data_IF_049033257099
#
_entry.id   IF_049033257099
#
_cell.length_a   1.000
_cell.length_b   1.000
_cell.length_c   1.000
_cell.angle_alpha   90.00
_cell.angle_beta   90.00
_cell.angle_gamma   90.00
#
_symmetry.space_group_name_H-M   'P 1'
#
loop_
_entity.id
_entity.type
_entity.pdbx_description
1 polymer ?
#
# COMPACT_ATOMS: atom_id res chain seq x y z
N UNK A 1 -57.54 -44.65 -1.99
CA UNK A 1 -57.59 -43.59 -1.92
C UNK A 1 -55.98 -43.39 -1.67
N UNK A 2 -55.23 -42.50 -2.60
CA UNK A 2 -54.24 -42.66 -2.84
C UNK A 2 -53.81 -41.36 -2.08
N UNK A 3 -52.84 -41.19 -1.05
CA UNK A 3 -52.19 -40.03 -0.39
C UNK A 3 -50.91 -39.92 -0.67
N UNK A 4 -50.31 -38.73 -1.39
CA UNK A 4 -49.48 -38.54 -2.20
C UNK A 4 -48.00 -37.72 -1.13
N UNK A 5 -47.11 -38.42 -1.69
CA UNK A 5 -45.65 -37.74 -0.69
C UNK A 5 -45.31 -36.07 -0.96
N UNK A 6 -45.37 -35.60 -0.23
CA UNK A 6 -44.20 -33.90 -0.53
C UNK A 6 -42.96 -33.96 0.09
N UNK A 7 -42.37 -34.52 -0.69
CA UNK A 7 -40.82 -33.53 -0.07
C UNK A 7 -40.69 -32.85 -0.41
N UNK A 8 -40.39 -31.74 1.37
CA UNK A 8 -39.45 -30.80 0.93
C UNK A 8 -38.26 -30.50 0.69
N UNK A 9 -37.89 -29.71 -0.36
CA UNK A 9 -36.60 -29.50 -0.60
C UNK A 9 -36.05 -28.05 0.17
N UNK A 10 -35.09 -27.79 1.40
CA UNK A 10 -34.44 -27.20 1.70
C UNK A 10 -33.36 -26.66 0.59
N UNK A 11 -33.33 -25.26 0.71
CA UNK A 11 -32.89 -24.57 -0.15
C UNK A 11 -31.46 -23.93 0.69
N UNK A 12 -30.74 -24.47 0.38
CA UNK A 12 -29.01 -24.02 1.30
C UNK A 12 -28.92 -23.20 0.77
N UNK A 13 -29.46 -21.55 0.71
CA UNK A 13 -28.99 -20.09 0.66
C UNK A 13 -27.36 -19.99 1.10
N UNK A 14 -26.79 -20.39 0.32
CA UNK A 14 -24.96 -19.67 0.93
C UNK A 14 -25.07 -18.22 1.09
N UNK A 15 -25.37 -17.69 2.03
CA UNK A 15 -25.26 -15.96 2.13
C UNK A 15 -23.75 -15.63 1.74
N UNK A 16 -23.65 -15.15 0.23
CA UNK A 16 -22.39 -13.91 0.41
C UNK A 16 -22.46 -13.19 1.70
N UNK A 17 -21.72 -13.55 2.90
CA UNK A 17 -21.31 -12.34 3.18
C UNK A 17 -20.30 -11.27 2.28
N UNK A 18 -21.35 -10.29 2.11
CA UNK A 18 -20.95 -8.80 1.60
C UNK A 18 -20.43 -8.44 3.20
N UNK A 19 -19.11 -8.62 3.14
CA UNK A 19 -18.63 -7.28 4.19
C UNK A 19 -18.90 -6.06 4.23
N UNK A 20 -19.88 -5.67 4.42
CA UNK A 20 -20.18 -3.82 4.68
C UNK A 20 -19.17 -3.82 5.34
N UNK A 21 -18.12 -2.89 4.94
CA UNK A 21 -17.00 -2.28 5.63
C UNK A 21 -17.77 -1.15 5.96
N UNK A 22 -17.42 -0.82 7.72
CA UNK A 22 -17.80 -0.58 8.85
C UNK A 22 -17.00 1.05 7.85
N UNK A 23 -18.02 2.21 8.48
CA UNK A 23 -17.12 3.47 8.16
C UNK A 23 -16.37 3.76 9.29
N UNK A 24 -14.96 3.63 8.80
CA UNK A 24 -14.10 4.01 9.79
C UNK A 24 -14.47 5.83 9.71
N UNK A 25 -14.94 6.74 10.61
CA UNK A 25 -14.28 8.36 10.78
C UNK A 25 -13.33 8.54 11.56
N UNK A 26 -12.84 9.49 10.79
CA UNK A 26 -11.78 10.52 11.40
C UNK A 26 -10.99 11.02 10.28
N UNK A 27 -10.66 11.93 10.04
CA UNK A 27 -9.17 12.92 9.41
C UNK A 27 -8.32 11.72 10.08
N UNK A 28 -6.89 12.24 9.20
CA UNK A 28 -5.65 11.35 10.21
C UNK A 28 -5.62 12.69 11.17
N UNK A 29 -4.77 11.70 12.70
CA UNK A 29 -4.11 12.71 13.29
C UNK A 29 -3.07 13.27 13.27
N UNK A 30 -2.66 14.51 13.31
CA UNK A 30 -1.37 15.63 12.96
C UNK A 30 0.07 14.62 13.31
N UNK A 31 -0.33 13.61 14.03
CA UNK A 31 0.98 12.71 14.81
C UNK A 31 1.86 11.36 13.58
N UNK A 32 0.84 11.25 12.54
CA UNK A 32 0.82 9.93 11.47
C UNK A 32 2.32 10.43 11.23
N UNK A 33 2.77 11.43 10.53
CA UNK A 33 3.67 11.69 9.90
C UNK A 33 3.28 11.68 8.27
N UNK A 34 1.76 11.56 8.21
CA UNK A 34 0.94 11.54 7.31
C UNK A 34 0.65 12.76 6.35
N UNK A 35 1.01 13.50 5.82
CA UNK A 35 0.44 14.81 5.04
C UNK A 35 -1.39 14.68 5.11
N UNK A 36 -1.75 15.63 5.37
CA UNK A 36 -3.18 16.10 5.29
C UNK A 36 -4.31 15.77 4.20
N UNK A 37 -3.47 16.05 3.33
CA UNK A 37 -4.09 15.42 2.10
C UNK A 37 -3.98 14.52 1.13
N UNK A 38 -3.02 13.51 2.24
CA UNK A 38 -2.93 12.19 1.84
C UNK A 38 -3.24 11.48 2.82
N UNK A 39 -5.09 11.17 2.75
CA UNK A 39 -4.98 9.98 3.84
C UNK A 39 -5.21 8.86 3.21
N UNK A 40 -4.26 8.26 2.55
CA UNK A 40 -3.90 6.43 2.00
C UNK A 40 -3.30 5.55 3.34
N UNK A 41 -3.87 4.75 3.46
CA UNK A 41 -3.43 3.46 4.14
C UNK A 41 -2.70 2.20 3.55
N UNK A 42 -2.16 1.54 4.38
CA UNK A 42 -0.70 0.63 3.43
C UNK A 42 -1.87 -1.17 3.74
N UNK A 43 -1.59 -1.62 2.97
CA UNK A 43 -1.80 -3.16 3.23
C UNK A 43 -0.89 -3.97 2.67
N UNK A 44 0.14 -5.17 3.41
CA UNK A 44 0.36 -6.09 2.68
C UNK A 44 -0.17 -7.63 2.30
N UNK A 45 -0.08 -8.00 1.61
CA UNK A 45 -1.18 -9.30 1.17
C UNK A 45 0.54 -10.45 1.11
N UNK A 46 0.32 -11.29 2.23
CA UNK A 46 1.42 -12.34 2.11
C UNK A 46 1.85 -13.07 1.09
N UNK A 47 3.05 -13.70 0.53
CA UNK A 47 3.18 -14.48 0.09
C UNK A 47 4.28 -15.23 0.57
N UNK A 48 5.01 -16.44 -0.55
CA UNK A 48 6.28 -17.29 -0.43
C UNK A 48 7.65 -16.47 -0.67
N UNK A 49 6.91 -15.46 -1.55
CA UNK A 49 8.50 -14.15 -1.61
C UNK A 49 9.11 -13.90 -0.56
N UNK A 50 8.08 -13.23 0.26
CA UNK A 50 8.57 -12.47 1.05
C UNK A 50 8.13 -12.54 2.70
N UNK A 51 8.54 -13.02 3.69
CA UNK A 51 8.72 -12.98 4.95
C UNK A 51 8.36 -11.67 5.54
N UNK A 52 7.12 -11.27 5.71
CA UNK A 52 6.88 -9.50 6.41
C UNK A 52 6.96 -9.89 7.84
N UNK A 53 6.97 -11.09 8.64
CA UNK A 53 7.83 -10.38 9.77
C UNK A 53 9.31 -10.67 10.17
N UNK A 54 10.10 -10.63 9.02
CA UNK A 54 11.50 -10.70 8.92
C UNK A 54 12.16 -9.64 9.00
N UNK A 55 13.38 -9.17 9.28
CA UNK A 55 13.96 -7.89 8.77
C UNK A 55 14.25 -7.71 7.24
N UNK A 56 14.22 -8.33 6.45
CA UNK A 56 13.80 -7.96 4.71
C UNK A 56 12.24 -7.55 4.80
N UNK A 57 11.17 -7.94 5.25
CA UNK A 57 9.93 -7.61 5.26
C UNK A 57 9.90 -6.51 5.96
N UNK A 58 10.18 -5.79 6.87
CA UNK A 58 10.58 -4.81 7.59
C UNK A 58 10.76 -3.67 6.52
N UNK A 59 11.99 -4.11 6.57
CA UNK A 59 12.53 -2.76 5.68
C UNK A 59 11.68 -2.78 4.00
N UNK A 60 11.54 -3.57 3.17
CA UNK A 60 10.84 -4.09 2.19
C UNK A 60 9.59 -2.81 2.51
N UNK A 61 8.84 -3.24 3.45
CA UNK A 61 7.65 -2.44 3.90
C UNK A 61 7.79 -0.65 4.30
N UNK A 62 8.97 -0.70 5.00
CA UNK A 62 9.21 0.73 5.24
C UNK A 62 9.77 1.45 4.32
N UNK A 63 10.19 1.24 3.35
CA UNK A 63 11.07 1.83 2.35
C UNK A 63 9.64 1.97 0.80
N UNK A 64 8.81 1.09 0.84
CA UNK A 64 7.82 1.56 -0.08
C UNK A 64 6.70 2.35 0.44
N UNK A 65 6.03 2.00 1.64
CA UNK A 65 5.26 3.02 2.07
C UNK A 65 6.08 4.48 2.58
N UNK A 66 7.37 4.59 2.80
CA UNK A 66 8.08 5.83 2.77
C UNK A 66 7.81 6.50 1.67
N UNK A 67 8.18 5.91 0.49
CA UNK A 67 8.57 6.72 -0.91
C UNK A 67 7.34 7.17 -0.89
N UNK A 68 5.96 6.21 -0.83
CA UNK A 68 4.27 6.86 -1.34
C UNK A 68 3.98 7.97 -0.25
N UNK A 69 4.66 7.97 0.60
CA UNK A 69 4.35 9.41 1.53
C UNK A 69 5.09 10.66 1.27
N UNK A 70 6.39 9.81 0.64
CA UNK A 70 7.40 11.08 0.85
C UNK A 70 6.97 12.12 -0.41
N UNK A 71 6.89 11.32 -1.66
CA UNK A 71 6.51 11.06 -2.94
C UNK A 71 4.82 12.52 -2.91
N UNK A 72 4.10 12.27 -2.37
CA UNK A 72 2.61 12.64 -1.96
C UNK A 72 3.48 13.82 -1.07
N UNK A 73 4.27 13.92 -0.78
CA UNK A 73 4.59 15.20 0.52
C UNK A 73 5.55 16.02 -0.38
N UNK A 74 6.40 15.43 -1.91
CA UNK A 74 7.15 16.08 -2.22
C UNK A 74 8.69 16.21 -1.41
N UNK A 75 8.72 15.38 -0.45
CA UNK A 75 10.22 15.30 0.08
C UNK A 75 10.12 14.20 0.97
N UNK A 76 11.63 13.85 0.86
CA UNK A 76 12.05 12.78 1.74
C UNK A 76 11.76 12.78 3.51
N UNK A 77 11.87 14.30 3.70
CA UNK A 77 11.42 14.18 5.20
C UNK A 77 10.10 14.03 5.66
N UNK A 78 9.36 13.06 4.88
CA UNK A 78 8.13 12.90 5.01
C UNK A 78 7.84 11.59 5.18
N UNK A 79 9.31 10.68 4.76
CA UNK A 79 9.06 9.05 4.50
C UNK A 79 9.37 8.93 6.74
N UNK A 80 9.14 7.25 6.86
CA UNK A 80 9.31 6.78 8.10
C UNK A 80 10.95 7.66 8.87
N UNK A 81 11.54 7.65 9.95
CA UNK A 81 12.32 8.07 10.75
C UNK A 81 13.42 6.79 10.23
N UNK A 82 14.69 7.41 9.65
CA UNK A 82 15.51 6.95 8.76
C UNK A 82 15.36 6.46 7.41
N UNK A 83 14.07 6.86 6.54
CA UNK A 83 13.79 6.95 5.38
C UNK A 83 15.52 7.77 4.32
N UNK A 84 15.61 8.68 4.80
CA UNK A 84 16.26 9.38 4.02
C UNK A 84 17.53 8.79 3.78
N UNK A 85 18.18 7.93 4.85
CA UNK A 85 19.97 7.44 4.82
C UNK A 85 19.56 5.88 4.20
N UNK A 86 18.53 5.65 4.91
CA UNK A 86 18.63 4.34 3.86
C UNK A 86 17.84 4.70 2.14
N UNK A 87 17.55 5.56 1.69
CA UNK A 87 17.38 5.96 0.13
C UNK A 87 18.83 5.84 -0.72
N UNK A 88 18.40 5.46 -2.01
CA UNK A 88 19.59 6.02 -2.61
C UNK A 88 19.78 7.49 -3.20
N UNK A 89 21.22 7.36 -3.72
CA UNK A 89 21.72 8.86 -3.78
C UNK A 89 20.18 10.12 -4.47
N UNK A 90 20.32 9.54 -5.33
CA UNK A 90 18.94 10.55 -6.28
C UNK A 90 17.37 9.75 -5.97
N UNK A 91 17.02 9.76 -4.82
CA UNK A 91 15.84 9.75 -4.43
C UNK A 91 14.85 11.00 -4.22
N UNK A 92 15.86 12.12 -3.75
CA UNK A 92 14.97 13.50 -3.89
C UNK A 92 14.55 14.31 -5.09
N UNK A 93 15.57 13.37 -6.04
CA UNK A 93 14.78 13.64 -7.63
C UNK A 93 13.54 12.84 -8.20
N UNK A 94 13.90 11.91 -7.86
CA UNK A 94 12.90 10.93 -8.21
C UNK A 94 11.53 11.06 -7.10
N UNK A 95 11.67 11.88 -6.12
CA UNK A 95 10.51 12.15 -5.83
C UNK A 95 9.45 13.35 -6.24
N UNK A 96 10.72 14.22 -6.73
CA UNK A 96 10.04 15.87 -7.15
C UNK A 96 10.01 15.92 -8.58
N UNK A 97 10.53 14.61 -9.36
CA UNK A 97 10.22 14.48 -10.66
C UNK A 97 8.80 14.93 -11.45
N UNK A 98 7.95 14.23 -10.32
CA UNK A 98 6.68 14.68 -10.93
C UNK A 98 5.78 15.22 -10.25
N UNK A 99 5.21 16.29 -10.25
CA UNK A 99 3.94 17.26 -9.60
C UNK A 99 3.14 16.39 -8.56
N UNK A 100 3.01 16.67 -7.30
CA UNK A 100 2.63 15.71 -6.52
C UNK A 100 1.01 15.76 -7.11
N UNK A 101 0.40 14.59 -7.18
CA UNK A 101 -0.73 13.76 -7.45
C UNK A 101 -2.13 14.36 -6.11
N UNK A 102 -1.21 14.82 -5.26
CA UNK A 102 -2.22 15.31 -4.32
C UNK A 102 -1.66 16.93 -4.01
N UNK A 103 -2.98 17.58 -3.01
CA UNK A 103 -2.67 19.33 -2.54
C UNK A 103 -3.95 19.34 -1.73
N UNK A 104 -4.02 20.16 -1.01
CA UNK A 104 -5.14 20.82 -0.19
C UNK A 104 -6.30 21.17 -1.28
N UNK A 105 -6.16 21.38 -2.59
CA UNK A 105 -7.07 21.45 -3.55
C UNK A 105 -7.33 20.28 -4.11
N UNK A 106 -6.57 19.53 -4.01
CA UNK A 106 -6.69 18.09 -4.65
C UNK A 106 -6.46 17.12 -3.45
N UNK A 107 -6.87 17.06 -2.45
CA UNK A 107 -6.78 15.71 -1.81
C UNK A 107 -7.15 14.33 -2.15
N UNK A 108 -6.27 13.21 -1.32
CA UNK A 108 -6.55 12.05 -1.73
C UNK A 108 -7.01 11.07 -0.08
N UNK A 109 -8.11 10.14 -0.70
CA UNK A 109 -8.43 8.96 0.25
C UNK A 109 -8.09 7.83 -0.27
N UNK A 110 -7.56 6.64 0.60
CA UNK A 110 -7.30 5.61 0.07
C UNK A 110 -6.71 4.23 0.41
N UNK A 111 -6.05 3.52 -0.23
CA UNK A 111 -5.62 2.13 0.45
C UNK A 111 -4.73 1.61 -0.80
N UNK A 112 -3.82 1.27 -0.37
CA UNK A 112 -2.15 1.17 -1.35
C UNK A 112 -2.39 -0.27 -0.66
N UNK A 113 -2.29 -1.55 -2.02
CA UNK A 113 -1.63 -2.78 -1.30
C UNK A 113 -0.46 -3.15 -1.90
N UNK A 114 0.54 -3.94 -0.97
CA UNK A 114 1.73 -4.43 -1.69
C UNK A 114 1.67 -5.73 -1.23
N UNK A 115 2.02 -6.68 -2.35
CA UNK A 115 2.39 -8.14 -2.67
C UNK A 115 3.85 -8.66 -2.95
N UNK A 116 4.61 -9.04 -3.05
CA UNK A 116 5.89 -9.51 -3.44
C UNK A 116 5.42 -10.32 -4.44
N UNK A 117 5.97 -10.20 -5.55
CA UNK A 117 5.85 -11.18 -6.94
C UNK A 117 6.99 -12.07 -6.96
N UNK A 118 8.34 -11.08 -6.98
CA UNK A 118 9.52 -12.24 -6.96
C UNK A 118 10.24 -11.89 -5.99
N UNK A 119 11.77 -12.84 -6.29
CA UNK A 119 12.50 -12.31 -5.53
C UNK A 119 13.93 -12.83 -6.25
N UNK A 120 15.08 -11.62 -6.54
CA UNK A 120 16.18 -12.20 -7.53
C UNK A 120 17.25 -11.67 -6.38
N UNK A 121 18.54 -12.71 -5.93
CA UNK A 121 19.66 -12.38 -5.17
C UNK A 121 20.79 -12.51 -5.99
N UNK A 122 21.47 -11.76 -5.91
CA UNK A 122 23.09 -11.46 -6.47
C UNK A 122 24.17 -11.09 -6.10
N UNK A 123 25.54 -11.08 -6.37
CA UNK A 123 26.46 -10.42 -5.68
C UNK A 123 26.44 -9.09 -5.27
N UNK A 124 25.45 -8.33 -5.65
CA UNK A 124 25.48 -6.85 -5.34
C UNK A 124 24.43 -6.43 -4.46
N UNK A 125 23.50 -7.51 -3.84
CA UNK A 125 22.13 -7.60 -3.44
C UNK A 125 21.14 -8.21 -3.71
N UNK A 126 20.43 -7.77 -3.14
CA UNK A 126 19.11 -8.62 -3.10
C UNK A 126 18.17 -7.77 -3.87
N UNK A 127 17.10 -7.94 -4.88
CA UNK A 127 15.79 -7.31 -5.91
C UNK A 127 14.53 -7.89 -5.81
N UNK A 128 13.60 -7.19 -4.82
CA UNK A 128 12.17 -7.31 -4.52
C UNK A 128 11.58 -6.94 -5.84
N UNK A 129 10.84 -7.77 -6.63
CA UNK A 129 9.55 -6.87 -7.25
C UNK A 129 8.37 -7.15 -6.77
N UNK A 130 7.85 -5.92 -6.61
CA UNK A 130 6.33 -6.07 -5.88
C UNK A 130 5.11 -5.57 -6.79
N UNK A 131 4.00 -6.34 -6.37
CA UNK A 131 2.71 -5.56 -6.82
C UNK A 131 2.58 -4.78 -6.50
N UNK A 132 2.08 -3.72 -6.69
CA UNK A 132 1.29 -2.19 -5.99
C UNK A 132 -0.39 -2.53 -6.60
N UNK A 133 -0.86 -2.45 -6.08
CA UNK A 133 -2.31 -2.19 -6.10
C UNK A 133 -2.84 -1.15 -5.44
N UNK A 134 -4.49 -0.62 -5.28
CA UNK A 134 -4.65 -0.06 -4.29
C UNK A 134 -5.82 0.59 -5.18
N UNK A 135 -7.41 1.37 -4.45
CA UNK A 135 -7.79 2.59 -5.06
C UNK A 135 -7.69 3.94 -4.31
N UNK A 136 -8.24 4.75 -4.78
CA UNK A 136 -8.41 6.34 -4.62
C UNK A 136 -9.37 6.86 -4.95
N UNK A 137 -10.11 7.88 -4.04
CA UNK A 137 -10.86 8.61 -4.36
C UNK A 137 -10.22 10.00 -4.04
N UNK A 138 -9.92 11.16 -5.19
CA UNK A 138 -9.31 12.03 -5.52
C UNK A 138 -10.63 13.25 -5.42
N UNK A 139 -10.24 14.53 -4.51
CA UNK A 139 -11.62 15.46 -5.39
C UNK A 139 -10.83 16.91 -5.74
N UNK A 140 -11.20 16.96 -7.01
CA UNK A 140 -10.53 18.19 -7.77
C UNK A 140 -11.28 19.65 -7.37
N UNK A 141 -11.03 20.53 -6.25
CA UNK A 141 -11.31 21.42 -6.02
C UNK A 141 -11.50 21.59 -4.32
N UNK A 142 -12.06 22.64 -3.84
CA UNK A 142 -12.03 23.03 -2.43
C UNK A 142 -13.80 22.64 -1.89
N UNK A 143 -14.19 22.21 -0.76
CA UNK A 143 -15.41 22.26 -0.21
C UNK A 143 -16.60 20.96 -0.74
N UNK A 144 -17.20 21.11 -1.12
CA UNK A 144 -17.96 20.14 -1.44
C UNK A 144 -18.39 19.54 -3.06
N UNK A 145 -16.83 19.93 -3.89
CA UNK A 145 -16.84 18.83 -5.15
C UNK A 145 -16.97 17.71 -4.30
N UNK A 146 -17.38 17.28 -5.63
CA UNK A 146 -17.44 15.43 -5.46
C UNK A 146 -16.16 14.59 -6.11
N UNK A 147 -15.96 13.58 -5.37
CA UNK A 147 -14.83 13.16 -5.11
C UNK A 147 -15.13 11.67 -6.18
N UNK A 148 -14.05 11.82 -7.48
CA UNK A 148 -14.11 10.43 -8.29
C UNK A 148 -12.87 9.36 -7.50
N UNK A 149 -13.61 8.24 -7.57
CA UNK A 149 -13.41 6.76 -6.62
C UNK A 149 -13.03 5.95 -7.90
N UNK A 150 -12.20 5.48 -7.67
CA UNK A 150 -11.55 4.42 -8.86
C UNK A 150 -10.49 3.60 -8.22
N UNK A 151 -10.23 1.91 -8.79
CA UNK A 151 -9.29 1.30 -8.85
C UNK A 151 -8.33 1.40 -9.31
N UNK A 152 -7.02 1.70 -8.65
CA UNK A 152 -6.10 1.97 -9.49
C UNK A 152 -5.47 0.67 -10.50
N UNK A 153 -4.60 0.81 -11.81
CA UNK A 153 -4.20 0.39 -12.74
C UNK A 153 -2.79 -1.02 -11.94
N UNK A 154 -2.79 -2.02 -11.72
CA UNK A 154 -1.85 -2.68 -10.85
C UNK A 154 -0.46 -2.07 -11.45
N UNK A 155 0.71 -1.73 -10.86
CA UNK A 155 1.64 -1.87 -11.56
C UNK A 155 2.69 -2.14 -10.70
N UNK A 156 4.03 -3.10 -10.92
CA UNK A 156 5.41 -3.47 -10.39
C UNK A 156 6.15 -2.18 -9.88
N UNK A 157 6.95 -2.57 -8.93
CA UNK A 157 7.47 -1.55 -8.08
C UNK A 157 8.98 -2.68 -7.74
N UNK A 158 10.50 -1.95 -8.09
CA UNK A 158 11.51 -2.81 -7.58
C UNK A 158 11.84 -2.17 -7.05
N UNK A 159 12.38 -2.81 -5.86
CA UNK A 159 13.54 -2.38 -4.86
C UNK A 159 14.69 -3.16 -4.92
N UNK A 160 16.08 -2.64 -5.47
CA UNK A 160 17.31 -3.19 -4.76
C UNK A 160 17.65 -2.67 -3.57
N UNK A 161 18.44 -3.63 -2.48
CA UNK A 161 18.58 -2.93 -1.61
C UNK A 161 20.32 -4.18 -0.85
N UNK A 162 20.72 -3.74 0.16
CA UNK A 162 22.12 -3.81 0.52
C UNK A 162 21.86 -3.99 1.83
N UNK A 163 22.29 -5.56 2.40
CA UNK A 163 21.93 -5.66 4.13
C UNK A 163 23.41 -5.25 4.57
N UNK A 164 23.26 -4.20 5.12
CA UNK A 164 24.53 -3.62 6.03
C UNK A 164 24.55 -3.66 7.58
N UNK A 165 25.44 -3.71 8.34
CA UNK A 165 25.53 -3.38 9.99
C UNK A 165 24.57 -4.04 10.85
N UNK A 166 23.27 -2.79 11.38
CA UNK A 166 22.25 -3.63 12.14
C UNK A 166 21.17 -4.46 11.12
N UNK A 167 20.59 -5.41 11.53
CA UNK A 167 19.38 -5.75 10.88
C UNK A 167 17.93 -5.20 11.33
N UNK A 168 16.85 -4.59 9.90
CA UNK A 168 15.70 -3.95 10.42
C UNK A 168 15.08 -5.54 11.86
N UNK A 169 14.57 -4.58 12.86
CA UNK A 169 13.70 -5.18 13.49
C UNK A 169 12.83 -6.44 12.90
N UNK A 170 12.78 -7.48 13.67
CA UNK A 170 11.45 -8.41 13.60
C UNK A 170 10.19 -8.41 13.96
N UNK A 171 9.39 -8.86 13.31
CA UNK A 171 7.68 -8.77 13.96
C UNK A 171 7.06 -7.41 14.17
N UNK A 172 7.37 -6.50 13.75
CA UNK A 172 6.71 -4.90 13.83
C UNK A 172 5.74 -4.87 12.93
N UNK A 173 4.50 -5.39 14.02
CA UNK A 173 3.09 -5.62 13.56
C UNK A 173 2.61 -5.06 14.21
N UNK A 174 1.41 -4.03 14.19
CA UNK A 174 0.05 -3.71 14.76
C UNK A 174 -0.71 -3.06 14.25
N UNK A 175 -1.49 -1.48 14.77
CA UNK A 175 -2.48 -1.45 14.14
C UNK A 175 -2.30 0.57 13.77
N UNK A 176 -0.45 0.76 13.97
CA UNK A 176 -0.27 2.20 13.87
C UNK A 176 -0.03 1.92 12.43
N UNK A 177 -0.50 3.41 11.62
CA UNK A 177 -0.09 3.83 10.28
C UNK A 177 1.41 3.93 9.88
N UNK A 178 2.29 4.15 10.69
CA UNK A 178 3.39 4.93 10.50
C UNK A 178 4.42 4.02 11.80
N UNK A 179 5.97 4.07 11.48
CA UNK A 179 6.93 3.24 12.55
C UNK A 179 7.14 4.40 13.56
N UNK A 180 6.74 4.26 14.93
CA UNK A 180 7.24 5.31 16.00
C UNK A 180 8.90 5.73 15.94
N UNK A 181 9.79 4.76 15.70
CA UNK A 181 11.10 4.76 15.73
C UNK A 181 11.57 4.01 13.65
N UNK A 182 12.98 4.89 14.20
CA UNK A 182 13.73 3.56 12.91
C UNK A 182 13.40 2.29 12.71
N UNK A 183 12.77 1.84 11.95
CA UNK A 183 13.40 0.91 11.19
C UNK A 183 13.76 0.16 10.35
N UNK A 184 14.84 0.75 9.49
CA UNK A 184 15.49 0.82 8.48
C UNK A 184 17.25 -0.17 8.97
N UNK A 185 17.39 0.13 10.00
CA UNK A 185 18.82 -0.77 10.76
C UNK A 185 19.61 -0.05 10.11
N UNK A 186 20.66 -0.82 9.37
CA UNK A 186 22.03 -0.51 8.54
C UNK A 186 21.91 -0.50 7.09
N UNK A 187 20.42 -1.23 6.85
CA UNK A 187 19.91 -1.34 5.47
C UNK A 187 19.88 -0.42 4.21
N UNK A 188 20.13 -0.18 3.11
CA UNK A 188 19.55 0.66 2.27
C UNK A 188 19.35 0.21 0.89
N UNK A 189 18.54 0.83 -0.01
CA UNK A 189 18.15 0.63 -1.01
C UNK A 189 19.48 1.67 -1.80
N UNK A 190 19.76 0.50 -2.78
CA UNK A 190 20.79 1.16 -4.36
C UNK A 190 19.82 1.30 -5.36
N UNK A 191 18.50 1.01 -5.78
CA UNK A 191 17.37 1.51 -6.60
C UNK A 191 16.37 1.26 -6.05
N UNK A 192 15.47 2.29 -6.33
CA UNK A 192 13.90 1.74 -6.30
C UNK A 192 13.11 2.84 -7.72
N UNK A 193 12.26 1.78 -8.21
CA UNK A 193 11.74 2.00 -9.72
C UNK A 193 10.21 1.91 -9.56
N UNK A 194 9.54 2.48 -9.22
CA UNK A 194 7.96 2.82 -9.71
C UNK A 194 7.78 3.11 -10.41
N UNK A 195 7.42 1.92 -11.84
CA UNK A 195 7.32 1.71 -13.04
C UNK A 195 6.18 2.58 -13.60
N UNK A 196 6.35 3.78 -13.88
CA UNK A 196 5.94 5.17 -14.47
C UNK A 196 6.04 4.29 -15.99
N UNK A 197 4.79 3.67 -16.23
CA UNK A 197 3.92 2.91 -17.32
C UNK A 197 5.35 3.30 -18.35
N UNK A 198 6.13 1.95 -18.91
CA UNK A 198 6.68 1.66 -20.46
C UNK A 198 5.57 1.91 -21.31
N UNK A 199 5.49 2.25 -22.90
CA UNK A 199 4.61 1.88 -23.89
C UNK A 199 4.34 0.93 -23.71
N UNK A 200 4.93 0.09 -23.70
CA UNK A 200 4.73 -1.73 -23.84
C UNK A 200 4.70 -2.33 -22.11
N UNK A 201 3.60 -3.15 -22.12
CA UNK A 201 3.40 -3.57 -20.69
C UNK A 201 4.24 -4.53 -20.52
N UNK A 202 5.58 -4.69 -19.41
CA UNK A 202 6.47 -5.58 -19.24
C UNK A 202 5.55 -6.66 -18.51
N UNK A 203 6.67 -7.73 -19.02
CA UNK A 203 6.03 -9.18 -18.01
C UNK A 203 5.95 -9.09 -16.57
N UNK A 204 6.16 -8.09 -15.64
CA UNK A 204 5.79 -8.06 -14.15
C UNK A 204 4.89 -7.41 -14.45
N UNK A 205 4.35 -5.95 -15.18
CA UNK A 205 3.16 -5.49 -15.59
C UNK A 205 1.64 -6.49 -15.88
N UNK A 206 2.42 -7.34 -16.79
CA UNK A 206 1.09 -8.61 -17.26
C UNK A 206 1.03 -9.43 -15.85
N UNK A 207 2.00 -9.81 -15.16
CA UNK A 207 1.64 -10.28 -13.89
C UNK A 207 1.11 -9.87 -13.02
N UNK A 208 1.36 -8.69 -12.30
CA UNK A 208 0.73 -7.85 -11.88
C UNK A 208 -1.15 -7.81 -11.84
N UNK A 209 -1.37 -7.66 -13.28
CA UNK A 209 -2.44 -7.21 -13.87
C UNK A 209 -3.28 -8.67 -14.28
N UNK A 210 -2.49 -9.88 -13.81
CA UNK A 210 -3.32 -11.29 -13.96
C UNK A 210 -3.50 -11.58 -12.82
N UNK A 211 -2.83 -11.47 -11.97
CA UNK A 211 -2.73 -12.16 -10.47
C UNK A 211 -3.43 -11.14 -9.42
N UNK A 212 -4.47 -10.02 -9.76
CA UNK A 212 -5.37 -9.23 -8.16
C UNK A 212 -5.50 -9.92 -7.42
N UNK A 213 -4.91 -9.55 -6.36
CA UNK A 213 -5.68 -10.33 -5.02
C UNK A 213 -7.08 -10.21 -4.73
N UNK A 214 -7.46 -11.32 -4.19
CA UNK A 214 -9.23 -11.04 -3.84
C UNK A 214 -9.07 -10.05 -2.53
N UNK A 215 -8.32 -9.52 -2.30
CA UNK A 215 -8.58 -8.76 -1.03
C UNK A 215 -8.16 -7.44 -1.66
N UNK A 216 -8.27 -6.81 -2.78
CA UNK A 216 -8.14 -6.12 -3.30
C UNK A 216 -9.49 -5.56 -3.92
N UNK A 217 -10.35 -4.98 -3.64
CA UNK A 217 -11.27 -4.71 -3.39
C UNK A 217 -11.78 -4.38 -5.42
N UNK A 218 -12.64 -5.38 -5.97
CA UNK A 218 -13.06 -4.83 -7.40
C UNK A 218 -14.43 -3.94 -7.17
N UNK A 219 -14.29 -2.67 -7.50
CA UNK A 219 -15.35 -1.70 -7.21
C UNK A 219 -15.16 -1.08 -8.78
N UNK A 220 -16.44 -0.81 -9.53
CA UNK A 220 -16.75 0.47 -10.63
C UNK A 220 -16.36 1.58 -10.11
N UNK A 221 -16.27 2.16 -11.05
CA UNK A 221 -15.24 3.76 -11.02
C UNK A 221 -16.86 4.45 -10.58
N UNK A 222 -16.79 5.52 -9.35
CA UNK A 222 -17.70 6.22 -9.17
C UNK A 222 -17.13 7.47 -9.13
N UNK A 223 -18.31 8.16 -9.02
CA UNK A 223 -18.38 9.90 -8.68
C UNK A 223 -19.39 9.97 -7.43
N UNK A 224 -18.99 10.75 -6.33
CA UNK A 224 -19.81 11.09 -5.47
C UNK A 224 -18.98 11.81 -4.31
N UNK A 225 -20.37 12.42 -3.15
CA UNK A 225 -20.25 13.34 -2.26
C UNK A 225 -19.18 13.15 -1.17
N UNK A 226 -18.88 11.17 -1.06
CA UNK A 226 -18.07 10.74 -0.11
C UNK A 226 -16.97 9.86 -0.86
N UNK A 227 -15.81 10.12 -0.13
CA UNK A 227 -14.57 8.81 -0.82
C UNK A 227 -15.28 7.85 -0.08
N UNK A 228 -14.38 6.68 -0.86
CA UNK A 228 -14.44 5.24 -0.72
C UNK A 228 -13.28 5.61 0.54
N UNK A 229 -13.86 4.76 1.88
CA UNK A 229 -13.56 5.11 2.88
C UNK A 229 -11.68 3.58 2.89
N UNK A 230 -10.69 4.31 3.58
CA UNK A 230 -9.72 3.79 3.64
C UNK A 230 -9.70 2.25 4.25
N UNK A 231 -9.04 1.27 4.25
CA UNK A 231 -9.23 0.36 4.82
C UNK A 231 -8.26 0.50 6.09
N UNK A 232 -8.23 -0.01 7.00
CA UNK A 232 -7.53 -0.44 7.98
C UNK A 232 -5.79 -1.08 7.33
N UNK A 233 -4.83 -0.76 7.81
CA UNK A 233 -3.25 -0.81 7.74
C UNK A 233 -3.49 -2.22 8.34
N UNK A 234 -2.78 -3.46 7.32
CA UNK A 234 -2.76 -4.79 7.68
C UNK A 234 -1.21 -5.56 7.02
N UNK A 235 -0.38 -5.74 7.66
CA UNK A 235 0.15 -5.39 9.12
C UNK A 235 0.22 -3.80 9.09
N UNK A 236 -0.35 -2.96 10.05
CA UNK A 236 0.16 -2.09 10.27
C UNK A 236 1.72 -2.08 10.86
N UNK A 237 2.09 -0.82 11.74
CA UNK A 237 3.32 -0.59 12.55
C UNK A 237 2.74 -0.95 14.07
N UNK A 238 3.87 -1.19 14.88
CA UNK A 238 3.69 -1.57 16.41
C UNK A 238 3.78 0.19 16.69
N UNK A 239 3.28 0.31 17.54
CA UNK A 239 3.37 2.01 18.71
C UNK A 239 4.13 2.05 18.66
N UNK A 240 4.65 3.64 19.27
CA UNK A 240 5.57 3.96 19.51
C UNK A 240 6.15 3.48 21.32
N UNK A 241 7.04 2.81 21.54
CA UNK A 241 7.73 2.46 22.40
C UNK A 241 7.63 1.03 22.33
N UNK A 242 7.44 -0.15 21.43
CA UNK A 242 7.00 -1.62 21.78
C UNK A 242 8.31 -1.88 20.81
N UNK A 243 9.12 -1.24 21.24
CA UNK A 243 10.69 -1.79 19.39
C UNK A 243 11.61 -2.09 20.51
#
# INVERSE_FOLDING_TARGET
MSAALCLLFGIAGCGVQTESGTPVSAPPAPSDHIPADFNTTFRWIPSDVLDLSAPEGTFVRAFAESFEIANAAQSTSWGYPGFSDAAPSNIDQMITVYPSKVSEAKPSVGTVFFRALRREDSAYGTRIVLCRYGYSSIRDGSGTSAWDSRVDTPRPVEIDFRQQAVAPPVKVRGSERTPGADVFGGWYASRYDFAAVYPTPTADQQACASNVPAAVPKRAAARGEQPWAPMTPSPGWSARGDV
#
